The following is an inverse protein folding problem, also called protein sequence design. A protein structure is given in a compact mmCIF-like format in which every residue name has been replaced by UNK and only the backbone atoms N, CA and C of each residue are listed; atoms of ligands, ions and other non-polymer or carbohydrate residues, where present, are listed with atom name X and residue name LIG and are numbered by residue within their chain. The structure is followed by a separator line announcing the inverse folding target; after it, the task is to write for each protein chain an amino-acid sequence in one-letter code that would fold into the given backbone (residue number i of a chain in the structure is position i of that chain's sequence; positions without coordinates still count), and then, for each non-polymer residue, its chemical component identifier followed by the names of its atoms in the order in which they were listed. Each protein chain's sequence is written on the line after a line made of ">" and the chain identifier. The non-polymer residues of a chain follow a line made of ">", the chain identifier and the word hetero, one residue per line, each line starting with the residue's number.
data_IF_522756202209
#
_entry.id   IF_522756202209
#
_cell.length_a   1.000
_cell.length_b   1.000
_cell.length_c   1.000
_cell.angle_alpha   90.00
_cell.angle_beta   90.00
_cell.angle_gamma   90.00
#
_symmetry.space_group_name_H-M   'P 1'
#
loop_
_entity.id
_entity.type
_entity.pdbx_description
1 polymer ?
#
# COMPACT_ATOMS: atom_id res chain seq x y z
N UNK A 1 -0.90 -22.74 -15.06
CA UNK A 1 -2.17 -22.64 -14.02
C UNK A 1 -1.70 -21.68 -13.14
N UNK A 2 -2.26 -20.44 -12.39
CA UNK A 2 -1.95 -19.43 -11.52
C UNK A 2 -2.43 -20.30 -10.32
N UNK A 3 -1.73 -20.33 -9.19
CA UNK A 3 -2.10 -21.36 -8.14
C UNK A 3 -2.88 -20.49 -7.21
N UNK A 4 -3.32 -20.51 -5.98
CA UNK A 4 -4.43 -19.48 -5.02
C UNK A 4 -3.89 -18.67 -4.85
N UNK A 5 -4.66 -17.57 -4.84
CA UNK A 5 -3.90 -16.15 -4.62
C UNK A 5 -3.55 -15.89 -3.28
N UNK A 6 -2.74 -15.00 -3.09
CA UNK A 6 -2.06 -14.56 -1.79
C UNK A 6 -3.15 -14.68 -0.33
N UNK A 7 -3.35 -15.41 0.24
CA UNK A 7 -4.58 -14.87 1.56
C UNK A 7 -3.97 -14.77 2.71
N UNK A 8 -2.62 -14.36 2.89
CA UNK A 8 -2.26 -14.43 4.38
C UNK A 8 -2.09 -13.09 4.66
N UNK A 9 -2.05 -12.68 5.81
CA UNK A 9 -2.97 -11.56 6.23
C UNK A 9 -1.74 -10.28 6.48
N UNK A 10 -0.24 -10.80 6.80
CA UNK A 10 0.94 -10.30 6.95
C UNK A 10 1.85 -11.10 5.74
N UNK A 11 2.85 -10.45 5.31
CA UNK A 11 3.57 -10.79 4.34
C UNK A 11 4.68 -9.53 3.65
N UNK A 12 5.13 -9.79 2.97
CA UNK A 12 6.71 -9.04 2.31
C UNK A 12 5.94 -7.55 1.87
N UNK A 13 4.51 -7.56 0.90
CA UNK A 13 3.97 -6.56 0.39
C UNK A 13 3.24 -5.53 1.90
N UNK A 14 2.68 -6.29 3.04
CA UNK A 14 2.27 -5.51 4.18
C UNK A 14 3.53 -4.67 4.68
N UNK A 15 4.62 -5.10 4.45
CA UNK A 15 5.86 -4.95 4.52
C UNK A 15 5.86 -3.12 4.16
N UNK A 16 5.59 -3.28 2.44
CA UNK A 16 6.29 -2.14 1.42
C UNK A 16 4.94 -1.36 1.63
N UNK A 17 3.53 -1.81 2.05
CA UNK A 17 2.29 -1.04 2.03
C UNK A 17 2.67 -0.12 3.53
N UNK A 18 3.54 -0.65 4.91
CA UNK A 18 3.62 0.10 5.80
C UNK A 18 4.62 0.91 5.59
N UNK A 19 5.74 1.02 5.03
CA UNK A 19 6.92 1.08 4.85
C UNK A 19 6.07 2.72 3.62
N UNK A 20 5.40 2.50 2.24
CA UNK A 20 5.12 3.49 1.36
C UNK A 20 3.76 4.39 2.21
N UNK A 21 3.24 4.19 2.93
CA UNK A 21 2.33 4.33 3.82
C UNK A 21 3.40 5.65 4.75
N UNK A 22 4.66 5.10 5.15
CA UNK A 22 5.23 6.28 6.12
C UNK A 22 5.67 7.43 5.32
N UNK A 23 6.08 7.42 4.07
CA UNK A 23 6.74 7.92 2.99
C UNK A 23 5.80 8.89 2.61
N UNK A 24 4.54 7.97 2.16
CA UNK A 24 3.86 9.30 2.05
C UNK A 24 3.07 9.95 2.97
N UNK A 25 2.87 9.86 4.30
CA UNK A 25 2.46 10.32 5.11
C UNK A 25 3.24 11.45 5.82
N UNK A 26 4.78 11.11 5.50
CA UNK A 26 5.58 12.42 5.67
C UNK A 26 5.51 13.08 4.67
N UNK A 27 5.28 13.27 3.29
CA UNK A 27 5.97 14.03 2.13
C UNK A 27 4.00 14.79 1.83
N UNK A 28 2.87 14.32 2.40
CA UNK A 28 1.44 14.67 2.21
C UNK A 28 0.84 14.98 3.24
N UNK A 29 -0.90 15.27 2.64
CA UNK A 29 -1.60 15.63 4.19
C UNK A 29 -2.24 13.90 4.13
N UNK A 30 -2.52 13.47 5.06
CA UNK A 30 -2.90 12.13 5.65
C UNK A 30 -3.86 11.60 4.54
N UNK A 31 -4.49 12.48 4.87
CA UNK A 31 -6.27 12.00 4.03
C UNK A 31 -6.22 11.90 2.14
N UNK A 32 -4.81 12.52 2.33
CA UNK A 32 -4.93 12.28 0.30
C UNK A 32 -3.39 10.93 0.36
N UNK A 33 -2.45 10.95 1.11
CA UNK A 33 -2.04 9.92 1.55
C UNK A 33 -2.83 8.34 1.38
N UNK A 34 -3.54 8.78 2.55
CA UNK A 34 -4.19 6.97 2.23
C UNK A 34 -5.84 6.77 1.61
N UNK A 35 -5.84 8.00 0.96
CA UNK A 35 -6.80 7.41 -0.98
C UNK A 35 -6.03 7.32 -1.44
N UNK A 36 -4.79 7.69 -2.31
CA UNK A 36 -4.16 7.44 -2.90
C UNK A 36 -3.96 5.56 -2.25
N UNK A 37 -3.33 5.11 -1.37
CA UNK A 37 -3.13 3.92 -1.41
C UNK A 37 -4.45 2.67 -1.14
N UNK A 38 -5.40 3.36 -0.58
CA UNK A 38 -6.91 2.64 -0.59
C UNK A 38 -6.97 2.34 -2.08
N UNK A 39 -7.14 3.52 -2.87
CA UNK A 39 -7.38 3.45 -4.22
C UNK A 39 -6.27 2.59 -5.02
N UNK A 40 -5.32 2.49 -4.80
CA UNK A 40 -4.67 1.58 -5.88
C UNK A 40 -4.60 0.11 -5.21
N UNK A 41 -5.11 -0.49 -3.95
CA UNK A 41 -5.32 -1.71 -4.23
C UNK A 41 -6.40 -2.37 -4.54
N UNK A 42 -7.64 -1.55 -4.87
CA UNK A 42 -8.53 -2.27 -5.85
C UNK A 42 -8.11 -2.37 -7.17
N UNK A 43 -7.38 -1.08 -7.73
CA UNK A 43 -6.48 -0.94 -8.88
C UNK A 43 -5.52 -2.21 -8.91
N UNK A 44 -4.73 -2.41 -8.08
CA UNK A 44 -3.70 -3.73 -8.24
C UNK A 44 -4.09 -4.55 -8.59
N UNK A 45 -5.29 -5.30 -7.51
CA UNK A 45 -6.10 -6.74 -8.05
C UNK A 45 -6.92 -6.73 -9.01
N UNK A 46 -7.76 -5.79 -9.25
CA UNK A 46 -8.55 -5.91 -10.45
C UNK A 46 -8.42 -5.78 -12.00
N UNK A 47 -7.12 -4.91 -11.66
CA UNK A 47 -6.47 -4.55 -13.22
C UNK A 47 -4.78 -4.64 -13.46
N UNK A 48 -4.46 -4.47 -12.46
CA UNK A 48 -2.86 -4.63 -13.28
C UNK A 48 -2.36 -6.10 -12.59
N UNK A 49 -3.22 -7.12 -11.51
CA UNK A 49 -3.06 -8.27 -11.21
C UNK A 49 -3.53 -9.49 -12.59
N UNK A 50 -4.57 -8.96 -13.16
CA UNK A 50 -5.10 -9.81 -14.33
C UNK A 50 -4.45 -9.70 -15.58
N UNK A 51 -4.06 -8.17 -16.29
CA UNK A 51 -2.93 -7.89 -16.97
C UNK A 51 -1.46 -7.96 -16.82
N UNK A 52 -1.10 -7.85 -15.98
CA UNK A 52 0.15 -8.52 -15.65
C UNK A 52 0.47 -10.17 -15.88
N UNK A 53 -0.93 -10.75 -14.99
CA UNK A 53 -0.73 -12.46 -15.53
C UNK A 53 -0.85 -12.93 -17.15
N UNK A 54 -1.12 -12.17 -17.71
CA UNK A 54 -1.01 -12.38 -19.28
C UNK A 54 0.26 -12.41 -19.63
N UNK A 55 0.88 -12.17 -19.10
CA UNK A 55 2.76 -12.03 -19.38
C UNK A 55 3.15 -13.01 -18.71
N UNK A 56 2.75 -13.52 -17.41
CA UNK A 56 3.14 -14.75 -16.70
C UNK A 56 3.85 -13.67 -15.33
N UNK A 57 3.60 -12.40 -14.96
CA UNK A 57 3.88 -12.06 -13.74
C UNK A 57 2.95 -11.89 -12.74
N UNK A 58 3.49 -12.14 -11.60
CA UNK A 58 2.65 -12.12 -10.81
C UNK A 58 2.71 -11.09 -9.25
N UNK A 59 2.16 -10.14 -9.95
CA UNK A 59 2.09 -9.01 -9.17
C UNK A 59 0.20 -8.69 -8.96
N UNK A 60 0.11 -8.22 -7.77
CA UNK A 60 -0.97 -8.03 -6.99
C UNK A 60 -1.93 -9.18 -7.04
N UNK A 61 -0.61 -10.55 -7.09
CA UNK A 61 -1.97 -11.54 -6.62
C UNK A 61 -2.40 -12.00 -5.52
N UNK A 62 -3.09 -11.09 -5.14
CA UNK A 62 -3.48 -10.78 -3.47
C UNK A 62 -5.41 -11.11 -3.32
N UNK A 63 -5.32 -12.34 -2.52
CA UNK A 63 -6.87 -12.26 -2.23
C UNK A 63 -7.22 -10.84 -1.30
N UNK A 64 -8.88 -10.72 -1.23
CA UNK A 64 -9.57 -9.59 -0.76
C UNK A 64 -9.08 -9.32 0.62
N UNK A 65 -8.91 -10.55 1.50
CA UNK A 65 -8.59 -10.25 2.93
C UNK A 65 -6.93 -9.74 2.86
N UNK A 66 -6.13 -10.32 1.79
CA UNK A 66 -4.71 -9.97 2.09
C UNK A 66 -4.79 -8.33 1.94
N UNK A 67 -5.62 -7.62 0.70
CA UNK A 67 -5.97 -6.42 0.39
C UNK A 67 -6.50 -6.06 1.45
N UNK A 68 -7.27 -5.78 2.28
CA UNK A 68 -8.23 -5.35 2.99
C UNK A 68 -7.08 -5.24 4.75
N UNK A 69 -5.74 -6.38 4.84
CA UNK A 69 -4.81 -6.04 5.79
C UNK A 69 -3.72 -5.53 5.31
N UNK A 70 -3.63 -5.03 3.96
CA UNK A 70 -2.56 -4.44 3.73
C UNK A 70 -2.83 -2.70 3.70
N UNK A 71 -4.46 -2.53 3.36
CA UNK A 71 -4.89 -1.41 3.82
C UNK A 71 -5.14 -0.66 5.66
N UNK A 72 -4.87 -1.93 6.54
CA UNK A 72 -4.42 -1.45 7.57
C UNK A 72 -3.02 -1.02 7.74
N UNK A 73 -2.08 -1.83 7.05
CA UNK A 73 -0.09 -1.63 7.12
C UNK A 73 -0.55 -0.34 6.51
N UNK A 74 -0.80 0.11 5.60
CA UNK A 74 -0.75 1.55 5.20
C UNK A 74 -1.71 3.10 6.08
N UNK A 75 -2.61 2.70 6.53
CA UNK A 75 -3.60 3.33 7.52
C UNK A 75 -2.05 3.61 8.72
N UNK A 76 -1.71 2.73 8.91
CA UNK A 76 -0.61 2.40 10.26
C UNK A 76 0.96 3.03 10.15
N UNK A 77 0.81 2.76 8.49
CA UNK A 77 2.23 3.20 7.43
C UNK A 77 1.98 5.05 7.22
N UNK A 78 1.00 5.35 7.34
CA UNK A 78 0.55 7.18 7.12
C UNK A 78 0.36 7.89 8.64
N UNK A 79 0.07 6.91 9.60
CA UNK A 79 -0.08 7.56 11.15
C UNK A 79 1.42 7.68 11.50
N UNK A 80 2.34 6.83 11.12
CA UNK A 80 3.48 6.60 11.81
C UNK A 80 4.22 8.43 11.12
N UNK A 81 4.26 8.26 9.54
CA UNK A 81 4.62 9.23 8.60
C UNK A 81 4.41 10.62 9.03
N UNK A 82 2.73 10.70 9.45
CA UNK A 82 1.80 11.79 9.75
C UNK A 82 2.46 12.78 11.28
N UNK A 83 2.00 11.74 12.34
CA UNK A 83 2.36 12.19 13.54
C UNK A 83 4.02 12.00 13.84
N UNK A 84 5.02 10.82 13.63
CA UNK A 84 6.07 10.56 14.03
C UNK A 84 7.13 11.00 13.42
N UNK A 85 7.34 11.02 12.37
CA UNK A 85 8.57 11.22 11.12
C UNK A 85 8.43 12.56 11.07
N UNK A 86 7.31 13.24 10.72
CA UNK A 86 6.99 14.66 10.32
C UNK A 86 7.65 15.73 11.80
N UNK A 87 7.58 14.99 12.65
CA UNK A 87 7.72 15.58 14.01
C UNK A 87 9.31 15.62 14.59
N UNK A 88 9.88 14.45 13.83
CA UNK A 88 11.22 14.41 14.35
C UNK A 88 12.26 15.21 12.93
N UNK A 89 11.81 14.83 11.87
CA UNK A 89 12.74 15.22 10.45
C UNK A 89 11.93 15.95 9.66
N UNK A 90 11.38 17.22 9.28
CA UNK A 90 10.67 17.91 8.27
C UNK A 90 11.43 17.69 6.99
N UNK A 91 10.45 16.98 5.68
CA UNK A 91 10.44 16.58 4.77
C UNK A 91 11.10 17.30 3.78
N UNK A 92 11.85 16.76 2.77
CA UNK A 92 12.71 17.56 2.03
C UNK A 92 11.36 17.99 0.65
N UNK A 93 10.60 18.14 0.70
CA UNK A 93 9.56 18.30 -0.19
C UNK A 93 7.90 18.39 0.34
N UNK A 94 6.41 18.69 0.06
CA UNK A 94 5.74 18.54 0.33
C UNK A 94 4.57 18.43 -0.90
N UNK A 95 3.79 17.87 -1.33
CA UNK A 95 2.99 17.65 -2.02
C UNK A 95 1.29 17.71 -1.16
N UNK A 96 0.73 19.18 -2.07
CA UNK A 96 -0.60 19.49 -1.88
C UNK A 96 -0.35 20.39 -0.43
#
# INVERSE_FOLDING_TARGET
>A
MHGKRNGKLFDVWSIIHFSSGIVAGWIMPPFIALSLLVLWEPLEIFVLSPLLAKVNIVFGYESINNSLSDIVFDTLGVALGTWLLKGLVSPPFFFF
#
